data_IF_874273319376
#
_entry.id   IF_874273319376
#
_cell.length_a   1.000
_cell.length_b   1.000
_cell.length_c   1.000
_cell.angle_alpha   90.00
_cell.angle_beta   90.00
_cell.angle_gamma   90.00
#
_symmetry.space_group_name_H-M   'P 1'
#
loop_
_entity.id
_entity.type
_entity.pdbx_description
1 polymer ?
#
# COMPACT_ATOMS: atom_id res chain seq x y z
N UNK A 1 16.98 15.86 25.01
CA UNK A 1 16.51 16.70 23.78
C UNK A 1 17.23 18.05 23.75
N UNK A 2 18.21 18.13 23.32
CA UNK A 2 18.34 19.78 22.44
C UNK A 2 17.12 20.69 22.64
N UNK A 3 16.86 21.66 23.23
CA UNK A 3 15.70 22.62 23.40
C UNK A 3 15.66 23.16 21.89
N UNK A 4 16.98 22.94 20.98
CA UNK A 4 16.38 23.82 19.90
C UNK A 4 15.69 23.14 18.45
N UNK A 5 15.64 21.88 18.34
CA UNK A 5 15.26 20.98 17.23
C UNK A 5 13.59 21.21 17.04
N UNK A 6 12.87 20.83 18.40
CA UNK A 6 11.57 20.91 18.52
C UNK A 6 11.07 22.07 18.26
N UNK A 7 11.91 23.36 18.44
CA UNK A 7 11.80 24.96 18.10
C UNK A 7 11.64 25.32 16.82
N UNK A 8 12.78 24.60 16.28
CA UNK A 8 13.42 24.91 15.08
C UNK A 8 11.84 23.93 14.03
N UNK A 9 11.35 22.73 14.38
CA UNK A 9 10.40 22.02 13.77
C UNK A 9 9.29 22.96 13.61
N UNK A 10 8.77 23.87 15.06
CA UNK A 10 7.62 25.10 15.25
C UNK A 10 7.84 26.12 14.10
N UNK A 11 9.16 26.38 13.71
CA UNK A 11 9.11 27.53 13.01
C UNK A 11 9.05 27.73 11.89
N UNK A 12 9.36 25.88 11.24
CA UNK A 12 9.58 25.18 10.00
C UNK A 12 7.86 25.58 9.61
N UNK A 13 7.55 24.83 10.61
CA UNK A 13 5.72 24.24 10.13
C UNK A 13 5.32 25.93 10.24
N UNK A 14 5.01 26.60 10.82
CA UNK A 14 4.64 27.48 11.12
C UNK A 14 5.06 28.71 9.75
N UNK A 15 5.94 28.47 9.54
CA UNK A 15 6.29 29.26 7.93
C UNK A 15 5.76 28.15 6.85
N UNK A 16 5.99 27.12 6.76
CA UNK A 16 4.83 26.99 5.76
C UNK A 16 3.00 26.52 6.06
N UNK A 17 2.63 27.18 7.08
CA UNK A 17 1.55 27.36 6.89
C UNK A 17 1.17 28.95 6.78
N UNK A 18 2.24 29.57 6.71
CA UNK A 18 1.89 31.31 6.16
C UNK A 18 2.43 31.61 5.24
N UNK A 19 3.11 30.56 4.23
CA UNK A 19 3.82 30.87 2.99
C UNK A 19 4.65 31.64 3.21
N UNK A 20 5.53 31.88 4.36
CA UNK A 20 6.75 32.44 4.80
C UNK A 20 7.66 31.92 3.77
N UNK A 21 8.94 33.28 3.43
CA UNK A 21 10.13 32.82 2.89
C UNK A 21 11.18 31.96 3.21
N UNK A 22 11.32 31.97 4.79
CA UNK A 22 11.85 31.42 5.71
C UNK A 22 11.99 29.98 5.72
N UNK A 23 10.70 29.50 4.97
CA UNK A 23 10.47 27.97 4.94
C UNK A 23 11.73 27.58 4.07
N UNK A 24 11.97 27.74 2.87
CA UNK A 24 13.21 27.21 2.51
C UNK A 24 14.86 27.67 2.72
N UNK A 25 14.61 28.12 4.15
CA UNK A 25 16.02 28.13 4.36
C UNK A 25 16.43 27.29 6.14
N UNK A 26 14.66 27.34 6.33
CA UNK A 26 14.19 26.56 7.93
C UNK A 26 14.25 24.64 7.34
N UNK A 27 13.77 24.37 6.01
CA UNK A 27 14.05 23.23 5.33
C UNK A 27 15.08 22.14 5.51
N UNK A 28 16.14 23.13 4.90
CA UNK A 28 17.37 22.31 4.79
C UNK A 28 17.93 22.01 6.26
N UNK A 29 18.17 23.18 7.05
CA UNK A 29 18.49 23.21 8.34
C UNK A 29 17.52 22.12 9.24
N UNK A 30 16.23 21.88 9.34
CA UNK A 30 15.86 20.68 9.79
C UNK A 30 16.40 19.00 9.28
N UNK A 31 16.50 19.24 7.98
CA UNK A 31 16.82 17.85 7.63
C UNK A 31 18.11 17.84 8.01
N UNK A 32 18.79 18.90 8.11
CA UNK A 32 20.53 18.17 8.56
C UNK A 32 20.26 18.25 9.94
N UNK A 33 20.05 18.35 10.95
CA UNK A 33 20.32 18.82 12.46
C UNK A 33 19.21 17.32 12.71
N UNK A 34 17.89 16.73 11.86
CA UNK A 34 17.86 15.70 12.34
C UNK A 34 18.48 14.34 12.18
N UNK A 35 19.75 14.47 11.31
CA UNK A 35 20.67 13.34 11.03
C UNK A 35 21.13 12.60 12.36
N UNK A 36 21.40 13.69 13.24
CA UNK A 36 22.14 13.41 14.75
C UNK A 36 20.80 12.88 15.36
N UNK A 37 20.05 13.03 15.54
CA UNK A 37 18.93 12.60 16.31
C UNK A 37 18.59 10.33 16.35
N UNK A 38 18.10 10.48 17.26
CA UNK A 38 17.14 8.97 17.57
C UNK A 38 16.02 8.98 17.48
N UNK A 39 15.42 7.94 16.62
CA UNK A 39 14.37 7.70 16.58
C UNK A 39 13.05 7.90 17.39
N UNK A 40 13.40 8.11 18.86
CA UNK A 40 12.20 8.58 19.50
C UNK A 40 12.36 10.23 19.58
N UNK A 41 13.22 10.67 19.27
CA UNK A 41 13.17 12.28 19.09
C UNK A 41 12.75 12.84 17.99
N UNK A 42 12.93 11.83 16.71
CA UNK A 42 11.82 12.16 15.66
C UNK A 42 10.42 12.27 15.55
N UNK A 43 10.59 10.90 15.79
CA UNK A 43 9.13 10.87 16.54
C UNK A 43 8.29 11.47 17.87
N UNK A 44 8.49 12.40 18.39
CA UNK A 44 8.16 13.10 19.27
C UNK A 44 7.86 14.35 18.43
N UNK A 45 8.82 14.96 17.78
CA UNK A 45 8.05 16.04 16.64
C UNK A 45 6.94 15.57 15.81
N UNK A 46 7.11 14.52 15.21
CA UNK A 46 6.08 14.02 14.50
C UNK A 46 4.78 14.58 14.43
N UNK A 47 3.77 14.49 15.47
CA UNK A 47 2.52 15.71 15.61
C UNK A 47 2.67 16.92 15.11
N UNK A 48 3.45 17.55 15.75
CA UNK A 48 3.39 18.87 14.81
C UNK A 48 3.90 19.11 13.52
N UNK A 49 4.65 18.14 13.15
CA UNK A 49 4.50 17.82 11.27
C UNK A 49 3.43 17.45 10.85
N UNK A 50 2.59 16.82 11.75
CA UNK A 50 1.22 16.12 11.22
C UNK A 50 0.41 17.91 10.84
N UNK A 51 0.21 18.10 12.22
CA UNK A 51 -0.24 19.91 11.61
C UNK A 51 0.18 20.40 10.64
N UNK A 52 1.62 20.71 10.33
CA UNK A 52 1.61 21.07 9.05
C UNK A 52 1.39 20.89 7.80
N UNK A 53 1.73 19.27 7.96
CA UNK A 53 0.82 18.44 6.23
C UNK A 53 -0.46 18.95 6.40
N UNK A 54 -0.96 19.29 7.25
CA UNK A 54 -2.56 19.19 7.29
C UNK A 54 -3.26 20.97 6.97
N UNK A 55 -2.38 21.82 7.26
CA UNK A 55 -2.23 23.53 7.48
C UNK A 55 -1.59 24.07 6.21
N UNK A 56 -0.50 23.13 5.65
CA UNK A 56 0.30 24.24 4.51
C UNK A 56 -0.53 24.03 3.11
N UNK A 57 -0.30 25.15 2.27
CA UNK A 57 -0.28 24.71 1.08
C UNK A 57 0.15 23.27 0.49
N UNK A 58 -0.05 22.72 -0.67
CA UNK A 58 0.20 21.41 -1.45
C UNK A 58 1.84 21.34 -1.69
N UNK A 59 2.62 22.53 -2.13
CA UNK A 59 3.22 22.57 -2.56
C UNK A 59 4.62 22.82 -1.41
N UNK A 60 4.19 23.25 -0.16
CA UNK A 60 4.84 23.23 0.97
C UNK A 60 4.84 22.17 2.16
N UNK A 61 3.58 21.36 2.09
CA UNK A 61 3.35 20.65 2.86
C UNK A 61 3.60 19.19 2.25
N UNK A 62 3.84 19.13 0.75
CA UNK A 62 3.91 17.70 0.40
C UNK A 62 6.06 17.41 1.05
N UNK A 63 6.62 18.52 1.06
CA UNK A 63 8.00 18.68 1.87
C UNK A 63 7.83 18.27 3.71
N UNK A 64 7.40 18.85 4.01
CA UNK A 64 7.14 18.38 5.27
C UNK A 64 6.46 16.93 5.37
N UNK A 65 5.61 16.26 4.66
CA UNK A 65 5.32 14.81 4.57
C UNK A 65 6.42 14.12 4.57
N UNK A 66 7.50 14.71 3.29
CA UNK A 66 8.70 14.26 2.85
C UNK A 66 9.52 13.55 4.09
N UNK A 67 9.67 14.80 4.82
CA UNK A 67 10.70 14.70 5.78
C UNK A 67 10.10 14.19 6.91
N UNK A 68 9.02 13.84 7.24
CA UNK A 68 8.16 12.78 8.07
C UNK A 68 8.33 11.53 7.69
N UNK A 69 8.14 11.34 5.91
CA UNK A 69 8.77 10.09 5.97
C UNK A 69 9.97 9.37 6.18
N UNK A 70 10.97 10.42 5.39
CA UNK A 70 12.00 10.10 5.86
C UNK A 70 12.58 9.41 7.37
N UNK A 71 12.30 10.31 8.27
CA UNK A 71 12.52 9.62 9.54
C UNK A 71 11.86 8.62 10.05
N UNK A 72 10.50 8.23 9.75
CA UNK A 72 10.08 7.17 9.48
C UNK A 72 10.90 6.02 9.25
N UNK A 73 11.37 5.95 7.62
CA UNK A 73 12.70 5.26 6.98
C UNK A 73 13.80 4.96 8.33
N UNK A 74 13.94 5.80 8.84
CA UNK A 74 15.18 6.33 10.10
C UNK A 74 14.91 5.47 11.40
N UNK A 75 13.47 4.70 11.26
CA UNK A 75 12.69 4.35 12.59
C UNK A 75 11.85 5.20 13.53
N UNK A 76 11.76 5.99 13.11
CA UNK A 76 10.77 6.88 14.22
C UNK A 76 9.52 6.09 13.77
N UNK A 77 8.45 6.36 14.81
CA UNK A 77 7.17 5.30 14.77
C UNK A 77 6.64 6.63 13.59
N UNK A 78 5.43 5.97 12.50
CA UNK A 78 4.48 6.48 11.62
C UNK A 78 3.07 7.59 12.37
N UNK A 79 2.72 6.46 13.87
CA UNK A 79 1.52 6.89 14.02
C UNK A 79 1.15 8.37 14.16
N UNK A 80 2.20 8.68 14.77
CA UNK A 80 1.94 10.52 15.37
C UNK A 80 1.46 11.39 13.67
N UNK A 81 1.90 10.95 12.97
CA UNK A 81 1.72 11.25 11.56
C UNK A 81 1.25 10.93 10.63
N UNK A 82 1.35 9.74 10.11
CA UNK A 82 0.94 8.98 9.10
C UNK A 82 -0.82 9.10 8.51
N UNK A 83 -1.72 8.93 9.68
CA UNK A 83 -3.24 9.75 9.18
C UNK A 83 -3.39 10.75 8.37
N UNK A 84 -2.53 11.83 8.76
CA UNK A 84 -2.72 13.11 8.41
C UNK A 84 -1.90 13.16 7.33
N UNK A 85 -0.68 12.34 6.78
CA UNK A 85 -0.08 12.28 5.68
C UNK A 85 -1.02 11.94 4.88
N UNK A 86 -1.84 10.36 5.19
CA UNK A 86 -2.49 10.18 4.20
C UNK A 86 -3.64 11.17 3.33
N UNK A 87 -4.56 12.03 4.85
CA UNK A 87 -5.23 12.37 4.45
C UNK A 87 -4.93 13.27 3.32
N UNK A 88 -3.83 14.37 3.55
CA UNK A 88 -3.61 15.32 2.95
C UNK A 88 -3.39 14.58 1.17
N UNK A 89 -2.53 13.60 1.19
CA UNK A 89 -2.24 12.73 -0.18
C UNK A 89 -3.83 12.52 -0.73
N UNK A 90 -5.13 12.12 -0.35
CA UNK A 90 -5.87 11.64 -0.65
C UNK A 90 -6.55 13.23 -0.91
N UNK A 91 -6.53 14.29 -0.21
CA UNK A 91 -6.97 15.41 -0.92
C UNK A 91 -6.28 16.15 -2.07
N UNK A 92 -4.86 15.62 -1.84
CA UNK A 92 -3.81 16.31 -3.28
C UNK A 92 -4.68 15.37 -4.65
N UNK A 93 -4.58 14.35 -4.38
CA UNK A 93 -4.90 13.48 -5.52
C UNK A 93 -6.06 13.39 -5.87
N UNK A 94 -7.37 13.98 -5.34
CA UNK A 94 -8.70 14.55 -5.62
C UNK A 94 -8.39 15.39 -6.64
N UNK A 95 -7.61 16.84 -5.86
CA UNK A 95 -7.32 18.00 -6.74
C UNK A 95 -6.03 17.56 -7.95
N UNK A 96 -5.52 16.76 -8.07
CA UNK A 96 -4.64 16.17 -8.59
C UNK A 96 -5.49 15.89 -10.23
N UNK A 97 -6.61 15.15 -10.02
CA UNK A 97 -7.31 14.17 -10.89
C UNK A 97 -8.39 15.56 -11.40
N UNK A 98 -8.79 16.58 -10.84
CA UNK A 98 -8.96 17.74 -11.31
C UNK A 98 -8.29 18.34 -12.41
N UNK A 99 -7.34 18.48 -12.04
CA UNK A 99 -6.13 19.36 -12.89
C UNK A 99 -5.84 18.04 -13.98
N UNK A 100 -5.58 16.91 -14.00
CA UNK A 100 -5.38 16.02 -15.11
C UNK A 100 -6.39 15.68 -15.77
N UNK A 101 -7.50 16.13 -15.67
CA UNK A 101 -8.96 16.32 -16.41
C UNK A 101 -9.16 17.15 -16.79
N UNK A 102 -8.97 18.62 -16.62
CA UNK A 102 -9.11 19.64 -17.14
C UNK A 102 -8.10 19.84 -18.08
N UNK A 103 -6.92 19.32 -18.10
CA UNK A 103 -6.14 19.30 -18.95
C UNK A 103 -6.20 19.08 -20.44
N UNK A 104 -6.73 17.59 -20.14
CA UNK A 104 -6.96 16.88 -21.36
C UNK A 104 -8.27 17.46 -21.94
N UNK A 105 -9.06 18.27 -20.94
CA UNK A 105 -10.19 18.97 -21.90
C UNK A 105 -10.27 19.97 -22.42
N UNK A 106 -8.70 20.86 -22.02
CA UNK A 106 -8.18 22.00 -22.96
C UNK A 106 -7.64 21.70 -24.29
N UNK A 107 -6.04 20.60 -23.91
CA UNK A 107 -5.56 20.73 -24.99
C UNK A 107 -5.46 19.25 -25.92
N UNK A 108 -6.84 18.28 -25.40
CA UNK A 108 -6.85 16.88 -25.94
C UNK A 108 -5.66 16.09 -25.57
N UNK A 109 -4.41 16.43 -24.88
CA UNK A 109 -2.90 15.68 -24.67
C UNK A 109 -2.84 15.32 -23.46
N UNK A 110 -1.64 14.76 -23.16
CA UNK A 110 -1.34 14.29 -21.40
C UNK A 110 -1.24 15.85 -20.44
N UNK A 111 -0.90 15.84 -19.47
CA UNK A 111 -0.90 17.03 -18.56
C UNK A 111 0.96 16.91 -18.45
N UNK A 112 1.23 17.93 -18.47
CA UNK A 112 2.91 18.28 -18.06
C UNK A 112 3.23 17.27 -16.88
N UNK A 113 4.32 16.71 -17.64
CA UNK A 113 5.09 15.69 -15.51
C UNK A 113 5.48 16.48 -14.62
N UNK A 114 4.65 16.26 -13.55
CA UNK A 114 4.73 16.56 -12.35
C UNK A 114 6.12 16.47 -11.47
N UNK A 115 7.31 15.93 -12.08
CA UNK A 115 8.27 15.45 -11.65
C UNK A 115 9.58 16.61 -12.58
N UNK A 116 9.27 16.24 -13.90
CA UNK A 116 10.10 17.23 -15.07
C UNK A 116 9.57 18.46 -15.18
N UNK A 117 8.60 18.80 -14.87
CA UNK A 117 8.17 20.05 -14.96
C UNK A 117 7.90 20.66 -14.13
N UNK A 118 7.44 22.17 -14.08
CA UNK A 118 7.14 23.51 -13.18
C UNK A 118 6.13 23.55 -12.77
N UNK A 119 5.59 24.58 -11.82
CA UNK A 119 4.21 25.35 -12.21
C UNK A 119 4.62 26.81 -13.11
N UNK A 120 3.75 26.95 -13.80
CA UNK A 120 3.79 28.50 -14.16
C UNK A 120 2.24 28.89 -14.60
N UNK A 121 2.09 30.10 -14.68
CA UNK A 121 1.24 30.76 -14.76
C UNK A 121 0.37 30.32 -16.42
N UNK A 122 0.97 29.76 -17.57
CA UNK A 122 0.51 29.44 -18.62
C UNK A 122 -0.17 28.12 -18.30
N UNK A 123 0.30 27.32 -17.50
CA UNK A 123 -0.87 26.32 -17.07
C UNK A 123 -1.95 26.52 -16.28
N UNK A 124 -1.71 27.32 -15.58
CA UNK A 124 -2.78 27.86 -14.94
C UNK A 124 -3.95 28.49 -15.65
N UNK A 125 -3.41 29.44 -16.79
CA UNK A 125 -4.27 29.82 -17.42
C UNK A 125 -4.94 28.79 -18.62
N UNK A 126 -4.09 27.82 -19.26
CA UNK A 126 -4.62 26.18 -19.50
C UNK A 126 -5.92 26.08 -19.14
N UNK A 127 -5.77 25.56 -18.18
CA UNK A 127 -6.83 24.89 -16.76
C UNK A 127 -7.73 25.32 -16.50
N UNK A 128 -7.46 26.81 -15.95
CA UNK A 128 -8.25 27.82 -15.18
C UNK A 128 -9.54 27.80 -15.98
N UNK A 129 -10.33 28.04 -17.15
CA UNK A 129 -11.70 28.33 -17.47
C UNK A 129 -12.31 26.66 -17.10
N UNK A 130 -11.75 25.74 -16.81
CA UNK A 130 -12.01 24.26 -16.59
C UNK A 130 -12.20 23.98 -15.07
N UNK A 131 -11.42 24.15 -14.10
CA UNK A 131 -11.54 23.78 -13.04
C UNK A 131 -12.68 24.65 -12.23
N UNK A 132 -13.64 24.09 -11.71
CA UNK A 132 -14.40 24.78 -10.28
C UNK A 132 -13.60 25.19 -9.28
N UNK A 133 -13.54 26.22 -8.89
CA UNK A 133 -12.73 26.82 -7.77
C UNK A 133 -11.15 27.17 -7.76
N UNK A 134 -10.36 26.96 -7.69
CA UNK A 134 -8.75 27.58 -7.39
C UNK A 134 -7.98 26.50 -7.97
N UNK A 135 -7.15 27.36 -9.63
CA UNK A 135 -6.92 26.57 -10.62
C UNK A 135 -5.09 26.50 -10.31
N UNK A 136 -4.89 27.43 -9.28
CA UNK A 136 -3.36 27.13 -8.55
C UNK A 136 -3.65 26.40 -7.48
N UNK A 137 -4.70 26.41 -6.59
CA UNK A 137 -4.26 25.18 -5.75
C UNK A 137 -4.12 23.67 -6.55
N UNK A 138 -5.29 23.97 -8.21
CA UNK A 138 -5.22 22.29 -8.65
C UNK A 138 -3.92 22.31 -9.13
N UNK A 139 -3.31 23.08 -9.67
CA UNK A 139 -1.83 22.99 -10.41
C UNK A 139 -0.67 22.43 -9.46
N UNK A 140 -0.51 23.13 -8.10
CA UNK A 140 -0.09 22.68 -7.12
C UNK A 140 -0.38 21.43 -6.38
N UNK A 141 -1.00 21.10 -6.64
CA UNK A 141 -1.81 19.52 -5.64
C UNK A 141 -0.75 19.02 -6.79
N UNK A 142 -0.96 19.03 -8.41
CA UNK A 142 -0.26 18.28 -9.66
C UNK A 142 0.49 17.95 -9.01
N UNK A 143 1.37 19.34 -8.88
CA UNK A 143 3.18 19.03 -8.71
C UNK A 143 3.67 18.76 -7.60
N UNK A 144 3.04 18.63 -6.28
CA UNK A 144 3.07 17.93 -5.27
C UNK A 144 2.46 16.47 -5.06
N UNK A 145 2.25 16.13 -6.42
CA UNK A 145 1.72 14.40 -5.94
C UNK A 145 2.40 13.44 -6.17
N UNK A 146 3.93 13.47 -6.82
CA UNK A 146 5.00 12.29 -6.23
C UNK A 146 5.69 12.31 -5.07
N UNK A 147 5.56 13.74 -3.93
CA UNK A 147 6.15 14.41 -2.81
C UNK A 147 4.76 13.46 -2.08
N UNK A 148 3.72 13.64 -2.09
CA UNK A 148 3.00 13.33 -1.30
C UNK A 148 2.91 11.27 -1.48
N UNK A 149 3.18 11.07 -2.68
CA UNK A 149 2.93 9.57 -3.08
C UNK A 149 3.66 8.43 -2.25
N UNK A 150 5.33 9.37 -2.28
CA UNK A 150 6.34 8.40 -1.59
C UNK A 150 6.20 8.64 -0.06
N UNK A 151 5.43 9.67 0.58
CA UNK A 151 5.66 10.12 2.12
C UNK A 151 4.49 9.19 2.39
N UNK A 152 3.21 9.13 1.50
CA UNK A 152 1.72 8.16 2.10
C UNK A 152 2.38 6.87 1.77
N UNK A 153 3.25 5.96 0.84
CA UNK A 153 3.13 4.69 0.59
C UNK A 153 4.59 4.59 2.04
N UNK A 154 5.18 5.38 2.67
CA UNK A 154 6.23 5.19 3.30
C UNK A 154 5.30 4.82 5.07
N UNK A 155 4.71 5.84 5.13
CA UNK A 155 3.63 5.83 6.41
C UNK A 155 2.96 4.28 6.13
N UNK A 156 2.09 3.95 5.24
CA UNK A 156 1.19 2.64 4.95
C UNK A 156 1.71 1.59 4.76
N UNK A 157 3.27 1.55 4.16
CA UNK A 157 3.77 -0.04 4.26
C UNK A 157 4.65 -0.11 5.49
N UNK A 158 4.82 0.84 6.35
CA UNK A 158 5.34 1.02 7.64
C UNK A 158 4.41 0.26 9.07
N UNK A 159 3.22 0.34 8.64
CA UNK A 159 2.30 0.10 10.08
C UNK A 159 1.18 -0.12 9.76
N UNK A 160 0.68 -0.98 10.16
CA UNK A 160 -0.88 -1.61 10.27
C UNK A 160 -1.81 -0.81 10.62
N UNK A 161 -1.32 0.10 12.13
CA UNK A 161 -2.32 1.10 12.86
C UNK A 161 -2.35 2.24 11.72
N UNK A 162 -1.56 2.53 11.37
CA UNK A 162 -1.84 3.68 9.96
C UNK A 162 -2.80 3.21 8.78
N UNK A 163 -2.86 2.13 8.19
CA UNK A 163 -3.91 1.59 7.25
C UNK A 163 -4.78 1.11 7.84
N UNK A 164 -5.49 0.65 9.28
CA UNK A 164 -6.13 0.44 10.12
C UNK A 164 -6.69 1.82 10.22
N UNK A 165 -6.61 2.64 10.45
CA UNK A 165 -7.14 4.49 11.28
C UNK A 165 -7.75 5.13 9.47
N UNK A 166 -7.57 4.49 8.97
CA UNK A 166 -8.12 4.96 7.25
C UNK A 166 -9.02 4.48 7.08
N UNK A 167 -10.37 5.80 7.12
CA UNK A 167 -11.32 5.39 6.50
C UNK A 167 -11.33 5.26 5.17
N UNK A 168 -13.16 4.88 4.70
CA UNK A 168 -13.19 4.85 3.38
C UNK A 168 -12.25 4.06 2.23
N UNK A 169 -11.44 3.02 2.71
CA UNK A 169 -10.03 2.78 2.03
C UNK A 169 -10.29 2.64 0.54
N UNK A 170 -11.45 1.83 0.46
CA UNK A 170 -11.95 1.28 -0.85
C UNK A 170 -12.23 2.36 -1.93
N UNK A 171 -12.75 3.17 -1.37
CA UNK A 171 -13.02 4.74 -2.42
C UNK A 171 -11.45 5.61 -2.21
N UNK A 172 -10.81 5.85 -0.92
CA UNK A 172 -9.53 6.52 -1.23
C UNK A 172 -8.25 5.62 -2.22
N UNK A 173 -8.61 4.34 -2.63
CA UNK A 173 -7.71 2.97 -2.91
C UNK A 173 -7.99 3.92 -4.51
N UNK A 174 -9.24 3.99 -4.99
CA UNK A 174 -9.97 3.90 -6.18
C UNK A 174 -9.32 5.55 -7.12
N UNK A 175 -9.13 6.23 -5.98
CA UNK A 175 -9.00 7.64 -6.50
C UNK A 175 -7.24 7.81 -6.59
N UNK A 176 -6.73 7.19 -5.88
CA UNK A 176 -5.53 6.77 -5.95
C UNK A 176 -5.13 6.22 -7.37
N UNK A 177 -5.71 4.89 -7.41
CA UNK A 177 -5.57 4.49 -8.96
C UNK A 177 -5.96 5.31 -10.33
N UNK A 178 -6.57 6.59 -10.32
CA UNK A 178 -6.89 7.12 -11.02
C UNK A 178 -5.83 7.91 -11.63
N UNK A 179 -4.87 8.20 -10.87
CA UNK A 179 -3.79 9.25 -11.04
C UNK A 179 -2.23 8.10 -11.48
N UNK A 180 -2.13 6.57 -10.83
CA UNK A 180 -1.23 5.76 -11.44
C UNK A 180 -0.48 6.33 -12.91
N UNK A 181 -0.97 6.49 -14.17
CA UNK A 181 -0.72 6.50 -15.18
C UNK A 181 0.22 7.55 -15.76
N UNK A 182 0.14 8.92 -14.74
CA UNK A 182 1.20 9.39 -14.25
C UNK A 182 2.09 9.68 -13.39
N UNK A 183 1.38 9.07 -12.32
CA UNK A 183 2.72 9.03 -10.85
C UNK A 183 2.38 7.56 -10.54
N UNK A 184 3.52 6.64 -11.36
CA UNK A 184 3.26 5.22 -10.60
C UNK A 184 3.12 5.03 -8.80
N UNK A 185 3.48 5.90 -7.84
CA UNK A 185 3.56 6.02 -6.77
C UNK A 185 1.97 6.28 -6.34
N UNK A 186 1.41 6.57 -6.89
CA UNK A 186 0.23 6.20 -6.87
C UNK A 186 -0.57 4.77 -6.95
N UNK A 187 -0.75 4.35 -7.69
CA UNK A 187 -0.36 3.06 -7.85
C UNK A 187 -0.05 2.14 -6.68
N UNK A 188 0.94 2.32 -5.68
CA UNK A 188 1.78 1.16 -4.64
C UNK A 188 0.94 1.96 -3.35
N UNK A 189 0.23 3.23 -3.49
CA UNK A 189 -0.26 3.90 -2.15
C UNK A 189 -1.92 2.96 -2.38
N UNK A 190 -2.66 3.42 -3.53
CA UNK A 190 -3.62 2.35 -3.74
C UNK A 190 -3.54 0.98 -3.52
N UNK A 191 -2.15 -0.17 -3.67
CA UNK A 191 -2.30 -1.12 -3.24
C UNK A 191 -2.16 -1.38 -2.35
N UNK A 192 -1.72 -0.74 -0.80
CA UNK A 192 -1.19 -0.25 0.20
C UNK A 192 -2.99 -0.30 1.31
N UNK A 193 -3.57 0.54 0.57
CA UNK A 193 -5.08 0.67 1.76
C UNK A 193 -5.85 -0.28 1.30
N UNK A 194 -5.59 -1.12 0.11
CA UNK A 194 -6.28 -2.32 -0.08
C UNK A 194 -5.44 -3.56 0.87
N UNK A 195 -4.29 -3.56 1.60
CA UNK A 195 -3.80 -4.85 2.50
C UNK A 195 -4.66 -4.88 3.68
N UNK A 196 -4.90 -6.48 4.08
CA UNK A 196 -5.70 -6.81 4.45
C UNK A 196 -4.51 -6.82 6.06
N UNK A 197 -4.83 -6.99 7.01
CA UNK A 197 -3.90 -6.97 8.53
C UNK A 197 -5.17 -7.36 9.35
N UNK A 198 -4.86 -9.12 9.92
CA UNK A 198 -5.08 -9.48 10.79
C UNK A 198 -6.91 -10.60 10.02
N UNK A 199 -6.36 -10.38 9.16
CA UNK A 199 -7.79 -10.74 8.49
C UNK A 199 -7.70 -12.36 8.15
N UNK A 200 -8.68 -12.82 8.53
CA UNK A 200 -9.00 -14.59 8.68
C UNK A 200 -9.71 -15.09 7.60
N UNK A 201 -8.71 -16.15 6.81
CA UNK A 201 -9.21 -16.84 5.86
C UNK A 201 -9.07 -18.14 5.99
N UNK A 202 -10.49 -19.03 5.49
CA UNK A 202 -11.03 -20.32 5.42
C UNK A 202 -9.86 -21.04 3.77
N UNK A 203 -8.82 -21.29 3.98
CA UNK A 203 -8.51 -22.48 3.38
C UNK A 203 -8.58 -23.98 2.91
N UNK A 204 -9.25 -24.43 2.12
CA UNK A 204 -9.56 -25.72 1.65
C UNK A 204 -9.02 -26.43 0.36
N UNK A 205 -8.70 -27.50 1.06
CA UNK A 205 -7.88 -28.31 -0.09
C UNK A 205 -9.43 -29.02 -0.58
N UNK A 206 -9.48 -29.02 -1.59
CA UNK A 206 -10.64 -29.75 -2.78
C UNK A 206 -10.69 -31.34 -2.40
N UNK A 207 -9.24 -31.83 -2.42
CA UNK A 207 -8.91 -32.99 -3.29
C UNK A 207 -8.91 -34.01 -1.66
N UNK A 208 -8.68 -33.27 -0.53
CA UNK A 208 -8.68 -34.38 0.65
C UNK A 208 -9.74 -33.61 1.94
N UNK A 209 -10.60 -32.60 1.12
CA UNK A 209 -11.76 -31.50 1.52
C UNK A 209 -11.47 -31.51 3.18
N UNK A 210 -10.04 -31.53 3.52
CA UNK A 210 -9.67 -30.92 4.68
C UNK A 210 -9.41 -29.37 4.08
N UNK A 211 -8.99 -28.52 5.65
CA UNK A 211 -9.31 -27.01 6.03
C UNK A 211 -8.25 -26.47 6.82
N UNK A 212 -8.15 -25.41 6.58
CA UNK A 212 -7.42 -24.50 7.65
C UNK A 212 -7.92 -23.08 7.92
N UNK A 213 -7.68 -22.63 9.32
CA UNK A 213 -7.75 -21.60 9.02
C UNK A 213 -6.62 -20.84 9.51
N UNK A 214 -6.49 -19.79 8.38
CA UNK A 214 -5.15 -19.02 8.88
C UNK A 214 -5.57 -16.76 8.97
N UNK A 215 -4.71 -17.03 9.71
CA UNK A 215 -4.60 -15.54 10.27
C UNK A 215 -3.62 -14.84 8.94
N UNK A 216 -3.84 -13.41 8.06
CA UNK A 216 -2.90 -12.69 7.19
C UNK A 216 -2.75 -12.01 7.82
N UNK A 217 -1.44 -10.94 7.81
CA UNK A 217 -1.59 -9.25 7.37
C UNK A 217 -0.70 -9.37 6.51
N UNK A 218 -0.60 -7.84 6.13
CA UNK A 218 0.81 -6.89 5.51
C UNK A 218 1.27 -7.98 4.08
N UNK A 219 -0.01 -8.66 3.42
CA UNK A 219 0.25 -9.60 1.94
C UNK A 219 -0.36 -8.35 0.92
N UNK A 220 0.58 -8.51 0.24
CA UNK A 220 0.31 -7.28 -0.80
C UNK A 220 -0.03 -7.81 -2.34
N UNK A 221 -0.02 -9.06 -2.78
CA UNK A 221 -0.60 -9.72 -3.68
C UNK A 221 -0.32 -11.02 -3.53
N UNK A 222 -1.72 -11.82 -4.04
CA UNK A 222 -1.74 -13.49 -4.34
C UNK A 222 -0.68 -14.07 -4.65
N UNK A 223 0.33 -13.66 -5.02
CA UNK A 223 1.95 -14.59 -5.64
C UNK A 223 2.21 -14.55 -4.07
N UNK A 224 2.94 -13.46 -3.28
CA UNK A 224 3.11 -13.64 -2.02
C UNK A 224 2.23 -14.82 -0.98
N UNK A 225 0.58 -14.22 -1.00
CA UNK A 225 -0.83 -14.83 -0.61
C UNK A 225 -0.20 -16.75 -0.38
N UNK A 226 0.16 -17.09 -2.35
CA UNK A 226 0.31 -18.06 -2.66
C UNK A 226 1.87 -18.85 -2.22
N UNK A 227 2.97 -18.59 -2.04
CA UNK A 227 3.75 -18.45 -1.12
C UNK A 227 3.89 -18.60 0.02
N UNK A 228 3.03 -17.94 0.93
CA UNK A 228 3.38 -17.86 2.45
C UNK A 228 2.30 -19.28 2.66
N UNK A 229 1.07 -19.27 1.53
CA UNK A 229 0.37 -20.96 2.18
C UNK A 229 1.07 -22.01 1.77
N UNK A 230 2.52 -22.24 0.85
CA UNK A 230 2.26 -22.83 0.21
C UNK A 230 3.87 -23.81 1.68
N UNK A 231 4.46 -22.26 1.94
CA UNK A 231 5.35 -22.53 3.27
C UNK A 231 4.77 -22.95 4.45
N UNK A 232 3.07 -22.39 4.79
CA UNK A 232 2.86 -23.24 6.04
C UNK A 232 2.13 -23.91 5.90
N UNK A 233 1.52 -24.85 4.53
CA UNK A 233 1.10 -25.62 4.96
C UNK A 233 1.44 -27.61 4.07
N UNK A 234 2.50 -27.14 2.62
CA UNK A 234 3.23 -28.35 2.12
C UNK A 234 4.28 -28.63 3.22
N UNK A 235 4.31 -30.09 3.31
CA UNK A 235 5.21 -30.93 3.73
C UNK A 235 5.39 -30.53 5.42
N UNK A 236 4.26 -30.16 5.79
CA UNK A 236 4.49 -29.66 7.40
C UNK A 236 3.41 -30.54 7.85
N UNK A 237 3.53 -30.36 9.87
CA UNK A 237 3.09 -31.71 10.39
C UNK A 237 1.49 -31.69 10.13
N UNK A 238 0.43 -31.90 9.89
CA UNK A 238 -0.89 -31.24 9.99
C UNK A 238 -0.94 -30.59 8.90
N UNK A 239 -0.74 -30.56 8.14
CA UNK A 239 -0.53 -29.79 6.59
C UNK A 239 -0.67 -30.72 5.59
N UNK A 240 -0.61 -30.29 4.20
CA UNK A 240 -0.62 -31.27 3.04
C UNK A 240 0.59 -31.76 2.61
N UNK A 241 0.65 -33.07 2.01
CA UNK A 241 1.61 -33.76 1.62
C UNK A 241 2.82 -33.27 0.20
N UNK A 242 4.03 -33.31 0.54
CA UNK A 242 4.74 -32.65 -0.74
C UNK A 242 6.15 -32.22 0.02
N UNK A 243 7.16 -31.68 -0.71
CA UNK A 243 8.29 -31.64 -0.55
C UNK A 243 8.10 -29.86 0.39
N UNK A 244 8.80 -29.28 1.68
CA UNK A 244 8.78 -28.31 2.20
C UNK A 244 8.77 -26.89 0.97
N UNK A 245 8.68 -26.34 1.12
CA UNK A 245 8.51 -24.72 0.51
C UNK A 245 10.57 -24.15 0.53
N UNK A 246 11.18 -24.09 -0.55
CA UNK A 246 12.54 -23.52 0.11
C UNK A 246 12.48 -22.15 1.17
N UNK A 247 12.89 -22.13 2.29
CA UNK A 247 13.08 -21.49 3.22
C UNK A 247 13.46 -19.91 2.45
N UNK A 248 14.16 -19.84 1.83
CA UNK A 248 14.46 -18.32 1.28
C UNK A 248 12.91 -18.05 0.53
N UNK A 249 12.41 -18.60 0.02
CA UNK A 249 11.32 -18.25 -0.57
C UNK A 249 10.19 -17.12 0.69
N UNK A 250 9.94 -18.61 1.64
CA UNK A 250 9.56 -17.68 3.14
C UNK A 250 9.75 -16.45 2.99
N UNK A 251 11.39 -16.28 3.24
CA UNK A 251 11.95 -15.42 4.13
C UNK A 251 11.78 -14.28 3.20
N UNK A 252 12.21 -14.28 2.13
CA UNK A 252 11.88 -12.84 0.97
C UNK A 252 10.37 -12.69 0.87
N UNK A 253 8.80 -13.33 1.09
CA UNK A 253 8.17 -13.49 0.85
C UNK A 253 7.34 -13.14 2.28
N UNK A 254 8.03 -12.63 3.45
CA UNK A 254 7.84 -12.34 5.04
C UNK A 254 8.34 -10.64 5.10
N UNK A 255 9.91 -10.81 5.26
CA UNK A 255 10.93 -9.81 5.93
C UNK A 255 11.74 -9.04 5.22
N UNK A 256 12.55 -10.09 4.31
CA UNK A 256 14.08 -9.88 3.97
C UNK A 256 13.78 -9.52 2.68
N UNK A 257 15.17 -9.36 1.56
CA UNK A 257 15.33 -9.23 0.40
C UNK A 257 15.75 -10.36 0.14
N UNK A 258 15.24 -10.28 -1.42
CA UNK A 258 15.77 -11.36 -1.99
C UNK A 258 17.10 -11.72 -1.99
N UNK A 259 17.74 -12.84 -1.67
CA UNK A 259 19.16 -13.02 -2.06
C UNK A 259 19.71 -13.76 -3.45
N UNK A 260 20.92 -12.87 -3.64
CA UNK A 260 21.17 -13.68 -4.96
C UNK A 260 21.41 -14.86 -5.26
N UNK A 261 20.81 -15.43 -6.60
CA UNK A 261 20.49 -16.73 -6.74
C UNK A 261 19.68 -17.37 -6.57
N UNK A 262 18.29 -16.52 -5.46
CA UNK A 262 17.30 -17.34 -4.96
C UNK A 262 16.62 -17.93 -6.33
N UNK A 263 16.20 -19.05 -6.95
CA UNK A 263 15.28 -19.66 -7.75
C UNK A 263 13.77 -18.82 -7.81
N UNK A 264 13.36 -19.01 -8.83
CA UNK A 264 12.12 -18.95 -9.02
C UNK A 264 10.94 -19.83 -8.10
N UNK A 265 9.62 -19.46 -7.65
CA UNK A 265 9.16 -20.18 -6.90
C UNK A 265 8.20 -21.07 -7.96
N UNK A 266 7.81 -21.92 -7.70
CA UNK A 266 6.95 -23.01 -8.45
C UNK A 266 5.74 -22.96 -7.49
N UNK A 267 4.81 -22.84 -8.17
CA UNK A 267 3.49 -22.54 -7.48
C UNK A 267 2.72 -24.56 -7.09
N UNK A 268 2.01 -24.73 -6.10
CA UNK A 268 1.53 -25.69 -5.93
C UNK A 268 0.14 -26.43 -6.51
N UNK A 269 -0.48 -25.01 -6.59
CA UNK A 269 -2.33 -25.06 -6.53
C UNK A 269 -2.69 -24.06 -7.55
N UNK A 270 -3.94 -24.18 -8.12
CA UNK A 270 -4.48 -23.27 -8.87
C UNK A 270 -5.70 -23.06 -7.32
N UNK A 271 -5.39 -21.33 -7.08
CA UNK A 271 -6.25 -20.58 -6.28
C UNK A 271 -7.49 -20.31 -6.75
N UNK A 272 -8.55 -21.09 -5.60
CA UNK A 272 -10.19 -20.44 -6.21
C UNK A 272 -10.75 -20.12 -5.42
N UNK A 273 -11.90 -19.16 -5.45
CA UNK A 273 -12.70 -18.66 -4.27
C UNK A 273 -13.64 -19.68 -3.87
N UNK A 274 -15.18 -19.33 -3.14
CA UNK A 274 -15.81 -19.86 -2.68
C UNK A 274 -17.16 -20.08 -4.26
N UNK A 275 -16.91 -19.40 -4.70
CA UNK A 275 -17.79 -19.27 -6.41
C UNK A 275 -17.15 -20.05 -7.27
N UNK A 276 -15.82 -20.28 -7.22
CA UNK A 276 -15.34 -21.21 -8.18
C UNK A 276 -14.40 -20.09 -9.13
N UNK A 277 -14.45 -18.99 -8.50
CA UNK A 277 -13.94 -17.95 -9.93
C UNK A 277 -11.94 -18.03 -9.34
N UNK A 278 -10.99 -18.21 -10.37
CA UNK A 278 -10.12 -17.68 -10.23
C UNK A 278 -9.46 -16.90 -9.26
N UNK A 279 -8.78 -17.38 -8.53
CA UNK A 279 -8.20 -15.97 -7.82
C UNK A 279 -6.55 -15.85 -8.28
N UNK A 280 -6.27 -14.70 -9.28
CA UNK A 280 -5.31 -14.01 -10.10
C UNK A 280 -4.01 -14.06 -9.25
N UNK A 281 -3.34 -14.44 -9.32
CA UNK A 281 -1.89 -13.56 -8.32
C UNK A 281 -1.42 -12.66 -8.90
N UNK A 282 -1.78 -11.69 -10.05
CA UNK A 282 -1.97 -10.10 -10.14
C UNK A 282 -2.47 -9.93 -8.62
N UNK A 283 -3.63 -10.28 -9.00
CA UNK A 283 -4.86 -9.59 -8.02
C UNK A 283 -4.48 -9.48 -6.48
N UNK A 284 -5.13 -8.81 -5.33
CA UNK A 284 -4.65 -9.11 -4.22
C UNK A 284 -6.04 -9.55 -3.17
N UNK A 285 -5.36 -9.80 -2.07
CA UNK A 285 -6.66 -10.94 -1.28
C UNK A 285 -7.68 -10.08 -0.51
N UNK A 286 -7.72 -8.72 -1.02
CA UNK A 286 -9.07 -7.96 -1.12
C UNK A 286 -9.90 -8.50 -2.05
N UNK A 287 -9.50 -9.20 -3.13
CA UNK A 287 -10.63 -8.79 -3.97
C UNK A 287 -10.92 -10.40 -4.11
N UNK A 288 -10.92 -11.11 -2.93
CA UNK A 288 -11.43 -12.49 -2.47
C UNK A 288 -13.07 -12.06 -1.86
N UNK A 289 -13.89 -12.44 -2.65
CA UNK A 289 -14.92 -11.97 -1.87
C UNK A 289 -15.69 -13.32 -0.94
N UNK A 290 -16.26 -12.57 0.38
CA UNK A 290 -16.00 -12.84 1.39
C UNK A 290 -17.61 -14.18 1.06
N UNK A 291 -17.78 -15.37 1.99
CA UNK A 291 -18.90 -16.07 1.94
C UNK A 291 -19.68 -16.11 3.01
N UNK A 292 -20.47 -15.94 3.62
CA UNK A 292 -21.02 -15.41 5.41
C UNK A 292 -19.91 -14.64 5.79
N UNK A 293 -19.39 -13.78 5.40
CA UNK A 293 -18.54 -12.88 5.92
C UNK A 293 -17.03 -13.55 5.83
N UNK A 294 -16.92 -14.68 5.57
CA UNK A 294 -15.30 -15.44 6.01
C UNK A 294 -14.57 -15.15 4.24
N UNK A 295 -13.71 -15.34 4.17
CA UNK A 295 -13.02 -15.61 2.54
C UNK A 295 -12.35 -16.81 2.69
N UNK A 296 -12.94 -17.26 1.57
CA UNK A 296 -12.54 -18.46 1.37
C UNK A 296 -11.46 -19.02 0.19
N UNK A 297 -10.32 -19.52 0.41
CA UNK A 297 -9.10 -19.98 -0.48
C UNK A 297 -9.24 -21.37 -0.67
N UNK A 298 -9.90 -21.94 -1.96
CA UNK A 298 -9.64 -23.46 -2.58
C UNK A 298 -9.08 -23.76 -2.99
N UNK A 299 -8.04 -24.93 -2.74
CA UNK A 299 -7.02 -25.30 -3.35
C UNK A 299 -7.30 -26.40 -4.21
N UNK A 300 -7.05 -25.89 -5.99
CA UNK A 300 -7.14 -26.83 -6.81
C UNK A 300 -5.75 -27.84 -7.00
N UNK A 301 -5.60 -28.59 -8.26
CA UNK A 301 -5.05 -29.13 -8.62
C UNK A 301 -4.42 -28.36 -9.79
N UNK A 302 -3.19 -28.25 -9.80
CA UNK A 302 -2.50 -27.51 -10.62
C UNK A 302 -2.66 -27.48 -12.11
N UNK A 303 -3.43 -26.99 -13.03
CA UNK A 303 -3.85 -26.95 -14.48
C UNK A 303 -2.90 -26.78 -15.38
N UNK A 304 -1.37 -26.40 -14.94
CA UNK A 304 0.04 -26.54 -15.26
C UNK A 304 0.72 -26.06 -14.05
N UNK A 305 2.47 -26.04 -14.55
CA UNK A 305 3.32 -25.59 -13.61
C UNK A 305 3.80 -24.37 -13.74
N UNK A 306 3.47 -23.29 -12.73
CA UNK A 306 3.55 -22.06 -13.09
C UNK A 306 4.41 -21.63 -12.07
N UNK A 307 5.07 -20.35 -12.56
CA UNK A 307 6.50 -20.08 -11.18
C UNK A 307 6.44 -18.35 -11.61
N UNK A 308 7.24 -17.80 -10.44
CA UNK A 308 7.10 -16.16 -10.45
C UNK A 308 8.57 -15.88 -9.61
N UNK A 309 8.41 -14.86 -9.67
CA UNK A 309 9.92 -14.36 -9.25
C UNK A 309 9.74 -14.10 -7.96
N UNK A 310 10.90 -14.42 -6.95
CA UNK A 310 10.58 -14.35 -5.32
C UNK A 310 10.92 -12.69 -5.14
N UNK A 311 10.03 -12.73 -3.86
CA UNK A 311 9.94 -11.25 -3.53
C UNK A 311 8.95 -10.59 -3.08
N UNK A 312 8.35 -9.33 -2.30
CA UNK A 312 7.28 -8.80 -1.97
C UNK A 312 7.09 -7.43 -3.35
N UNK A 313 5.68 -7.36 -3.32
CA UNK A 313 5.27 -6.09 -3.95
C UNK A 313 5.66 -5.11 -3.15
N UNK A 314 5.70 -4.94 -1.83
CA UNK A 314 5.68 -3.79 -1.20
C UNK A 314 7.19 -4.10 -0.25
N UNK A 315 8.41 -3.70 -0.22
CA UNK A 315 9.66 -3.86 0.64
C UNK A 315 9.30 -3.87 2.21
N UNK A 316 9.30 -2.74 2.24
CA UNK A 316 8.70 -1.73 3.58
C UNK A 316 7.84 -2.81 4.48
N UNK A 317 7.14 -3.50 3.72
CA UNK A 317 6.22 -4.22 4.69
C UNK A 317 6.28 -5.44 5.14
N UNK A 318 6.01 -5.64 6.35
CA UNK A 318 6.33 -7.29 6.52
C UNK A 318 5.37 -8.09 6.63
N UNK A 319 5.22 -9.13 6.25
CA UNK A 319 3.82 -9.75 5.94
C UNK A 319 4.09 -11.13 7.25
N UNK A 320 2.47 -11.49 7.51
CA UNK A 320 2.65 -12.30 8.52
C UNK A 320 1.59 -13.70 7.92
N UNK A 321 1.44 -15.02 7.66
CA UNK A 321 0.90 -15.77 7.81
C UNK A 321 0.68 -17.14 8.81
N UNK A 322 -0.26 -17.02 9.79
CA UNK A 322 -0.37 -17.88 10.92
C UNK A 322 -1.43 -19.19 10.49
N UNK A 323 -1.31 -20.09 11.06
CA UNK A 323 -2.08 -21.29 11.04
C UNK A 323 -2.77 -21.52 12.49
N UNK A 324 -4.21 -21.03 12.16
CA UNK A 324 -4.96 -21.52 13.76
C UNK A 324 -5.47 -22.55 13.95
N UNK A 325 -5.84 -23.07 13.02
CA UNK A 325 -6.96 -24.35 13.54
C UNK A 325 -6.75 -25.41 11.95
N UNK A 326 -7.22 -26.07 11.92
CA UNK A 326 -6.78 -27.41 10.82
C UNK A 326 -8.88 -28.00 11.41
N UNK A 327 -9.16 -28.14 10.04
CA UNK A 327 -10.23 -28.89 9.98
C UNK A 327 -10.78 -29.81 9.24
N UNK A 328 -11.42 -31.10 9.79
CA UNK A 328 -12.03 -32.52 8.93
C UNK A 328 -12.63 -32.25 7.95
N UNK A 329 -13.01 -33.04 7.37
CA UNK A 329 -14.46 -33.05 6.58
C UNK A 329 -15.88 -33.03 6.97
N UNK A 330 -15.70 -33.39 8.19
CA UNK A 330 -16.78 -32.88 8.76
C UNK A 330 -17.33 -32.16 9.34
N UNK A 331 -16.00 -31.43 9.71
CA UNK A 331 -16.17 -29.91 10.20
C UNK A 331 -16.76 -28.84 9.54
N UNK A 332 -16.37 -29.01 8.19
CA UNK A 332 -16.33 -28.62 7.40
C UNK A 332 -17.61 -29.01 6.27
N UNK A 333 -18.57 -29.66 6.89
CA UNK A 333 -19.56 -30.20 6.36
C UNK A 333 -21.00 -29.15 6.05
N UNK A 334 -20.93 -28.08 6.89
CA UNK A 334 -21.49 -26.93 6.26
C UNK A 334 -21.23 -25.93 5.33
N UNK A 335 -19.91 -26.22 5.08
CA UNK A 335 -19.27 -24.91 4.36
C UNK A 335 -19.05 -25.59 2.70
N UNK A 336 -19.02 -27.27 2.67
CA UNK A 336 -18.97 -27.83 1.56
C UNK A 336 -20.08 -27.33 0.07
N UNK A 337 -21.31 -27.73 0.94
CA UNK A 337 -22.47 -27.43 -0.10
C UNK A 337 -22.33 -25.73 -0.80
N UNK A 338 -21.85 -25.15 -0.31
CA UNK A 338 -21.63 -23.62 -0.65
C UNK A 338 -20.61 -23.36 -1.28
N UNK A 339 -19.33 -24.29 -1.76
CA UNK A 339 -18.44 -24.12 -2.75
C UNK A 339 -19.01 -24.71 -3.88
N UNK A 340 -18.81 -24.03 -5.08
CA UNK A 340 -18.73 -24.17 -6.53
C UNK A 340 -17.29 -24.92 -6.93
N UNK A 341 -17.56 -25.66 -7.66
CA UNK A 341 -16.72 -26.19 -8.74
C UNK A 341 -15.49 -24.77 -9.37
N UNK A 342 -14.46 -25.52 -9.76
CA UNK A 342 -13.76 -24.23 -10.44
C UNK A 342 -14.38 -24.00 -12.03
N UNK A 343 -14.48 -22.99 -11.88
CA UNK A 343 -14.78 -22.53 -13.59
C UNK A 343 -13.81 -22.28 -14.50
N UNK A 344 -13.75 -22.50 -15.90
CA UNK A 344 -12.30 -22.33 -17.07
C UNK A 344 -12.26 -20.84 -16.90
N UNK A 345 -10.45 -21.25 -16.41
CA UNK A 345 -9.85 -20.01 -16.70
C UNK A 345 -10.28 -18.80 -17.56
N UNK A 346 -10.46 -19.62 -19.28
CA UNK A 346 -10.74 -19.44 -20.58
C UNK A 346 -12.43 -18.09 -20.28
N UNK A 347 -12.99 -18.37 -19.58
CA UNK A 347 -14.43 -18.19 -19.38
C UNK A 347 -14.17 -16.86 -18.27
N UNK A 348 -13.01 -16.33 -18.15
CA UNK A 348 -12.90 -15.23 -16.43
C UNK A 348 -11.93 -13.92 -18.14
N UNK A 349 -11.57 -14.40 -18.73
CA UNK A 349 -11.04 -12.79 -18.96
C UNK A 349 -11.99 -12.33 -20.57
#
# INVERSE_FOLDING_TARGET
>A
MSEGFPHLIDELVRAAAVEDRAFSDLLPRAMHESQGLSPAELTAVLPRMAEGVAQAPPNLGCWLAIMAGAWVERGASPEPAGLAVVEAATRVAAAAHAFATAWKEATGGDPPDPEESGPSQEIVDTVGPRIDGDPVAAMMAWFATPQFGMSAHTMLATSPLVRGAVSDRERRASAFSLLEQHCPAMGWVAGLLRVLDGERLLVLDRASRRGWTVTISGIGDNFQLHTLLGGALVGRPGGLPGDPADPRWISCFTSDDVEPGTPPVVGWWNLVDAHGAWIWNEGVPADIPALNGTRVVVLDPPAYRRSWSPGRRHPLMTATLTVEGQHTAEDLASWWPHIAPPQDPRSQM
#
